data_IF_599702310579
#
_entry.id   IF_599702310579
#
_cell.length_a   1.000
_cell.length_b   1.000
_cell.length_c   1.000
_cell.angle_alpha   90.00
_cell.angle_beta   90.00
_cell.angle_gamma   90.00
#
_symmetry.space_group_name_H-M   'P 1'
#
loop_
_entity.id
_entity.type
_entity.pdbx_description
1 polymer ?
#
# COMPACT_ATOMS: atom_id res chain seq x y z
N UNK A 1 9.51 18.09 13.13
CA UNK A 1 7.92 18.03 12.33
C UNK A 1 7.00 17.59 12.95
N UNK A 2 5.88 17.14 12.13
CA UNK A 2 5.09 16.26 12.08
C UNK A 2 5.58 14.87 11.53
N UNK A 3 5.38 13.75 12.40
CA UNK A 3 5.64 12.32 11.93
C UNK A 3 4.52 12.05 10.66
N UNK A 4 4.67 11.58 9.45
CA UNK A 4 3.74 11.37 8.47
C UNK A 4 4.33 9.76 8.05
N UNK A 5 3.69 8.57 8.28
CA UNK A 5 3.11 7.42 7.59
C UNK A 5 2.81 7.08 6.19
N UNK A 6 3.16 7.01 5.26
CA UNK A 6 2.35 6.58 3.88
C UNK A 6 2.60 5.00 3.76
N UNK A 7 1.35 3.92 3.53
CA UNK A 7 1.48 2.52 2.52
C UNK A 7 2.21 3.03 1.70
N UNK A 8 2.74 1.52 0.64
CA UNK A 8 3.16 2.02 -0.43
C UNK A 8 2.68 1.33 -1.34
N UNK A 9 1.95 -0.42 -1.26
CA UNK A 9 1.06 -0.64 -2.05
C UNK A 9 -0.52 -0.29 -2.15
N UNK A 10 -1.07 -0.19 -3.16
CA UNK A 10 -2.79 0.60 -3.10
C UNK A 10 -2.83 2.01 -2.65
N UNK A 11 -1.57 2.98 -2.40
CA UNK A 11 -1.35 3.98 -2.09
C UNK A 11 -1.13 4.68 -3.18
N UNK A 12 0.73 4.43 -3.00
CA UNK A 12 1.17 4.87 -4.18
C UNK A 12 1.59 4.57 -4.86
N UNK A 13 1.27 3.24 -5.55
CA UNK A 13 1.46 2.77 -6.84
C UNK A 13 0.89 1.21 -6.52
N UNK A 14 -0.16 0.63 -7.69
CA UNK A 14 -0.85 -0.22 -7.57
C UNK A 14 -0.78 -1.40 -9.17
N UNK A 15 -1.82 -2.16 -9.08
CA UNK A 15 -1.81 -3.36 -10.15
C UNK A 15 -1.14 -4.29 -10.12
N UNK A 16 -0.18 -4.13 -9.33
CA UNK A 16 1.52 -5.13 -9.99
C UNK A 16 0.91 -6.56 -9.59
N UNK A 17 -0.10 -6.55 -7.96
CA UNK A 17 -0.36 -8.33 -7.43
C UNK A 17 -1.06 -8.72 -8.90
N UNK A 18 -2.40 -7.97 -9.18
CA UNK A 18 -3.12 -8.34 -10.13
C UNK A 18 -2.93 -8.90 -11.55
N UNK A 19 -1.78 -8.13 -11.91
CA UNK A 19 -1.37 -8.32 -13.23
C UNK A 19 -0.67 -9.79 -13.32
N UNK A 20 0.04 -10.06 -11.92
CA UNK A 20 0.74 -11.47 -11.72
C UNK A 20 -0.38 -12.78 -11.26
N UNK A 21 -1.60 -12.17 -10.53
CA UNK A 21 -2.64 -13.62 -10.99
C UNK A 21 -3.26 -13.57 -12.55
N UNK A 22 -3.57 -12.60 -13.37
CA UNK A 22 -3.88 -13.05 -14.64
C UNK A 22 -3.31 -13.73 -15.16
N UNK A 23 -0.98 -13.57 -15.13
CA UNK A 23 -0.37 -14.14 -16.03
C UNK A 23 -0.33 -15.47 -15.76
N UNK A 24 -0.37 -15.62 -14.03
CA UNK A 24 -0.02 -17.09 -13.48
C UNK A 24 -1.13 -18.03 -13.83
N UNK A 25 -2.43 -17.45 -14.07
CA UNK A 25 -3.61 -18.44 -14.36
C UNK A 25 -4.08 -18.10 -16.04
N UNK A 26 -3.03 -17.66 -16.83
CA UNK A 26 -3.32 -17.17 -18.06
C UNK A 26 -5.04 -16.40 -18.48
N UNK A 27 -5.46 -15.71 -17.38
CA UNK A 27 -6.33 -15.12 -17.45
C UNK A 27 -6.95 -13.67 -17.57
N UNK A 28 -8.01 -13.21 -17.88
CA UNK A 28 -8.50 -11.76 -17.85
C UNK A 28 -9.39 -11.31 -17.08
N UNK A 29 -8.83 -11.42 -16.01
CA UNK A 29 -9.83 -11.01 -14.82
C UNK A 29 -9.92 -9.79 -14.76
N UNK A 30 -10.84 -8.76 -14.25
CA UNK A 30 -11.00 -7.64 -13.84
C UNK A 30 -11.32 -7.37 -12.52
N UNK A 31 -10.92 -6.23 -11.79
CA UNK A 31 -11.30 -5.71 -10.20
C UNK A 31 -12.47 -6.09 -9.91
N UNK A 32 -13.45 -6.36 -10.60
CA UNK A 32 -14.77 -6.61 -10.03
C UNK A 32 -14.80 -7.84 -10.01
N UNK A 33 -14.47 -8.59 -10.48
CA UNK A 33 -14.22 -10.15 -10.32
C UNK A 33 -13.75 -10.45 -8.81
N UNK A 34 -12.80 -9.56 -8.32
CA UNK A 34 -11.97 -9.61 -7.04
C UNK A 34 -13.03 -9.45 -5.73
N UNK A 35 -13.15 -10.77 -4.95
CA UNK A 35 -14.38 -10.44 -3.71
C UNK A 35 -13.80 -10.37 -2.33
N UNK A 36 -13.78 -9.51 -2.12
CA UNK A 36 -13.17 -8.30 -0.91
C UNK A 36 -11.70 -8.26 -0.60
N UNK A 37 -10.89 -8.21 -0.03
CA UNK A 37 -9.44 -7.48 -0.17
C UNK A 37 -8.71 -8.67 -0.16
N UNK A 38 -8.89 -9.44 -0.65
CA UNK A 38 -7.51 -10.26 -0.94
C UNK A 38 -7.95 -11.23 -2.34
N UNK A 39 -6.91 -10.25 -3.41
CA UNK A 39 -7.28 -10.70 -4.55
C UNK A 39 -6.82 -12.08 -4.76
N UNK A 40 -5.98 -12.58 -4.59
CA UNK A 40 -5.94 -14.04 -4.48
C UNK A 40 -6.94 -15.08 -4.20
N UNK A 41 -7.96 -14.53 -3.51
CA UNK A 41 -9.39 -15.59 -3.77
C UNK A 41 -9.65 -15.91 -5.11
N UNK A 42 -9.31 -15.00 -6.42
CA UNK A 42 -9.54 -15.86 -8.00
C UNK A 42 -8.60 -16.67 -7.93
N UNK A 43 -7.76 -17.27 -7.21
CA UNK A 43 -6.89 -18.67 -7.31
C UNK A 43 -7.66 -19.96 -6.58
N UNK A 44 -7.61 -20.80 -7.06
CA UNK A 44 -8.48 -22.03 -6.86
C UNK A 44 -7.09 -22.14 -5.29
N UNK A 45 -7.32 -22.82 -3.96
CA UNK A 45 -6.32 -22.98 -3.04
C UNK A 45 -5.38 -24.22 -3.09
N UNK A 46 -5.36 -25.05 -3.91
CA UNK A 46 -4.83 -26.18 -4.71
C UNK A 46 -3.87 -25.74 -5.33
N UNK A 47 -3.47 -24.63 -5.90
CA UNK A 47 -2.76 -23.52 -7.09
C UNK A 47 -2.21 -22.38 -6.23
N UNK A 48 -2.24 -22.20 -4.78
CA UNK A 48 -1.68 -21.06 -4.00
C UNK A 48 -0.45 -20.90 -3.66
N UNK A 49 -0.07 -21.99 -2.93
CA UNK A 49 1.13 -22.25 -3.16
C UNK A 49 2.28 -22.04 -4.47
N UNK A 50 1.82 -22.94 -5.13
CA UNK A 50 2.42 -22.50 -6.68
C UNK A 50 2.55 -21.07 -7.18
N UNK A 51 1.42 -20.35 -6.96
CA UNK A 51 1.51 -18.74 -7.56
C UNK A 51 2.33 -18.25 -6.43
N UNK A 52 2.79 -18.26 -5.21
CA UNK A 52 3.35 -17.84 -4.39
C UNK A 52 4.55 -18.08 -4.57
N UNK A 53 5.23 -18.66 -4.44
CA UNK A 53 6.42 -18.94 -5.14
C UNK A 53 6.72 -19.06 -7.38
N UNK A 54 5.83 -18.53 -7.98
CA UNK A 54 5.87 -17.47 -8.97
C UNK A 54 5.88 -15.78 -8.99
N UNK A 55 5.09 -16.06 -7.86
CA UNK A 55 5.56 -14.27 -7.46
C UNK A 55 6.28 -13.92 -6.64
N UNK A 56 7.08 -14.49 -6.00
CA UNK A 56 8.23 -14.36 -5.48
C UNK A 56 9.56 -14.20 -6.16
N UNK A 57 9.57 -15.98 -7.47
CA UNK A 57 10.43 -15.84 -8.39
C UNK A 57 10.30 -14.30 -9.47
N UNK A 58 9.08 -13.76 -10.09
CA UNK A 58 8.87 -12.37 -10.37
C UNK A 58 9.23 -11.03 -9.68
N UNK A 59 9.19 -9.97 -10.45
CA UNK A 59 9.13 -8.56 -9.51
C UNK A 59 7.70 -8.19 -10.11
N UNK A 60 7.18 -7.82 -9.14
CA UNK A 60 5.70 -7.28 -8.92
C UNK A 60 5.70 -5.95 -9.11
N UNK A 61 6.80 -5.28 -8.69
CA UNK A 61 6.93 -3.78 -9.45
C UNK A 61 7.20 -3.05 -10.51
N UNK A 62 7.89 -4.26 -11.27
CA UNK A 62 7.64 -4.12 -12.63
C UNK A 62 6.33 -4.14 -13.64
N UNK A 63 5.23 -4.53 -12.91
CA UNK A 63 4.06 -4.02 -13.43
C UNK A 63 2.91 -3.23 -12.50
N UNK A 64 3.41 -3.06 -11.09
CA UNK A 64 2.86 -1.49 -10.96
C UNK A 64 2.90 0.11 -11.95
N UNK A 65 1.53 0.47 -11.42
CA UNK A 65 1.17 1.01 -11.83
C UNK A 65 1.64 2.84 -10.90
N UNK A 66 2.08 4.03 -11.02
CA UNK A 66 1.79 5.43 -10.19
C UNK A 66 0.82 5.83 -9.99
N UNK A 67 0.04 5.96 -8.60
CA UNK A 67 -1.33 6.40 -8.70
C UNK A 67 -0.93 7.68 -8.96
N UNK A 68 -2.20 8.63 -9.61
CA UNK A 68 -1.81 9.86 -10.14
C UNK A 68 -1.67 11.12 -8.84
N UNK A 69 -0.82 11.66 -9.50
CA UNK A 69 -0.12 12.56 -8.60
C UNK A 69 0.61 12.38 -6.79
N UNK A 70 0.74 11.12 -6.84
CA UNK A 70 1.31 10.66 -5.73
C UNK A 70 3.07 11.06 -5.54
N UNK A 71 3.94 10.97 -6.31
CA UNK A 71 4.87 11.37 -6.35
C UNK A 71 4.95 12.58 -5.78
N UNK A 72 4.64 13.78 -7.04
CA UNK A 72 4.60 15.01 -7.06
C UNK A 72 4.09 15.17 -5.65
N UNK A 73 2.94 14.83 -5.29
CA UNK A 73 2.40 15.31 -3.44
C UNK A 73 3.79 14.94 -2.49
N UNK A 74 3.96 13.28 -2.35
CA UNK A 74 4.75 12.68 -2.09
C UNK A 74 6.33 13.82 -1.31
N UNK A 75 6.44 14.18 -2.51
CA UNK A 75 8.02 15.31 -2.40
C UNK A 75 8.16 16.84 -1.67
N UNK A 76 6.45 16.99 -2.20
CA UNK A 76 5.97 18.34 -1.13
C UNK A 76 5.76 18.22 0.25
N UNK A 77 5.59 17.17 0.66
CA UNK A 77 5.33 16.53 2.01
C UNK A 77 6.07 16.29 2.70
N UNK A 78 7.65 15.70 2.04
CA UNK A 78 9.05 15.29 2.72
C UNK A 78 9.50 16.57 3.06
N UNK A 79 9.47 17.61 2.35
CA UNK A 79 9.75 19.13 2.97
C UNK A 79 9.32 19.55 4.20
N UNK A 80 7.71 19.49 4.65
CA UNK A 80 7.05 19.99 5.28
C UNK A 80 6.98 18.55 6.64
N UNK A 81 7.15 17.47 6.59
CA UNK A 81 6.95 16.51 7.40
C UNK A 81 7.94 15.67 7.78
N UNK A 82 8.37 14.65 8.71
CA UNK A 82 9.26 13.94 9.22
C UNK A 82 8.47 12.37 8.21
N UNK A 83 8.92 12.17 6.70
CA UNK A 83 7.77 11.00 6.38
C UNK A 83 8.63 9.63 6.22
N UNK A 84 7.85 8.56 6.31
CA UNK A 84 8.38 7.24 6.61
C UNK A 84 7.52 6.66 5.35
N UNK A 85 8.05 6.04 4.18
CA UNK A 85 6.94 4.89 3.57
C UNK A 85 7.11 3.87 4.60
N UNK A 86 5.91 3.28 4.97
CA UNK A 86 5.84 2.16 5.72
C UNK A 86 5.18 0.85 5.12
N UNK A 87 5.23 0.00 4.51
CA UNK A 87 5.35 -1.56 3.73
C UNK A 87 5.21 -2.63 4.19
N UNK A 88 4.27 -3.27 4.24
CA UNK A 88 4.11 -4.95 4.79
C UNK A 88 4.93 -5.97 3.70
N UNK A 89 5.58 -6.93 3.99
CA UNK A 89 6.17 -7.73 3.24
C UNK A 89 5.97 -8.96 3.05
N UNK A 90 4.78 -9.79 3.68
CA UNK A 90 4.21 -11.21 4.32
C UNK A 90 3.60 -11.51 3.37
N UNK A 91 3.92 -12.92 2.69
CA UNK A 91 2.91 -13.74 2.25
C UNK A 91 2.78 -14.69 3.11
N UNK A 92 1.74 -15.27 3.49
CA UNK A 92 1.05 -16.06 5.14
C UNK A 92 1.71 -17.08 4.93
N UNK A 93 1.68 -17.82 3.76
CA UNK A 93 1.68 -19.36 3.39
C UNK A 93 3.64 -19.24 2.71
N UNK A 94 4.33 -18.73 2.74
CA UNK A 94 5.42 -18.60 3.02
C UNK A 94 6.48 -18.02 3.64
N UNK A 95 6.92 -18.62 4.09
CA UNK A 95 8.17 -18.31 5.92
C UNK A 95 9.57 -18.05 5.16
N UNK A 96 9.74 -18.30 3.98
CA UNK A 96 11.38 -17.98 3.57
C UNK A 96 11.48 -17.16 2.03
N UNK A 97 12.35 -16.64 2.11
CA UNK A 97 12.84 -15.66 1.04
C UNK A 97 12.15 -14.69 0.91
N UNK A 98 11.19 -14.21 1.48
CA UNK A 98 10.80 -12.96 1.65
C UNK A 98 11.07 -11.64 1.57
N UNK A 99 12.78 -11.80 1.97
CA UNK A 99 13.60 -10.36 2.03
C UNK A 99 13.52 -9.74 0.15
N UNK A 100 13.42 -10.92 -0.51
CA UNK A 100 13.58 -10.35 -2.18
C UNK A 100 12.23 -9.21 -1.98
N UNK A 101 11.14 -9.24 -1.60
CA UNK A 101 10.33 -8.44 -1.29
C UNK A 101 10.60 -7.02 -0.93
N UNK A 102 11.24 -7.08 0.41
CA UNK A 102 12.06 -5.71 1.00
C UNK A 102 13.01 -5.17 -0.36
N UNK A 103 13.77 -6.36 -1.04
CA UNK A 103 14.66 -5.90 -2.16
C UNK A 103 13.69 -5.09 -3.02
N UNK A 104 13.03 -5.26 -3.52
CA UNK A 104 12.05 -4.87 -4.69
C UNK A 104 11.72 -3.98 -4.70
N UNK A 105 10.60 -3.72 -3.34
CA UNK A 105 10.42 -2.58 -2.87
C UNK A 105 11.19 -1.80 -2.94
N UNK A 106 12.51 -1.45 -1.97
CA UNK A 106 13.37 -0.54 -1.66
C UNK A 106 13.97 -0.19 -3.01
N UNK A 107 14.50 -1.39 -4.04
CA UNK A 107 14.85 -0.87 -5.64
C UNK A 107 13.56 0.54 -6.57
N UNK A 108 12.30 -0.29 -6.11
CA UNK A 108 11.24 0.31 -6.78
C UNK A 108 11.10 2.02 -6.55
N UNK A 109 10.97 2.27 -4.75
CA UNK A 109 11.12 3.48 -4.43
C UNK A 109 12.52 4.30 -4.49
N UNK A 110 13.38 3.72 -4.44
CA UNK A 110 14.63 4.37 -4.86
C UNK A 110 14.73 4.69 -6.38
N UNK A 111 14.09 3.87 -7.25
CA UNK A 111 14.12 4.34 -9.33
C UNK A 111 12.89 5.71 -9.13
N UNK A 112 11.80 5.58 -8.57
CA UNK A 112 10.86 6.39 -8.70
C UNK A 112 11.06 7.66 -7.72
N UNK A 113 11.37 7.61 -6.81
CA UNK A 113 11.24 8.60 -5.58
C UNK A 113 12.72 8.45 -5.12
N UNK A 114 13.42 8.90 -5.67
CA UNK A 114 15.16 9.33 -5.41
C UNK A 114 15.31 10.28 -4.10
N UNK A 115 14.25 11.17 -3.97
CA UNK A 115 14.64 12.18 -2.99
C UNK A 115 14.48 11.33 -1.50
N UNK A 116 13.32 10.23 -1.60
CA UNK A 116 13.41 9.51 -0.11
C UNK A 116 14.91 8.53 0.40
N UNK A 117 15.07 8.78 1.64
CA UNK A 117 15.93 7.95 1.84
C UNK A 117 16.19 6.88 2.30
N UNK A 118 16.89 5.97 2.38
CA UNK A 118 16.72 4.32 2.91
C UNK A 118 16.31 4.80 4.43
N UNK A 119 16.78 5.44 5.61
CA UNK A 119 16.35 5.63 6.43
C UNK A 119 14.37 6.12 6.54
N UNK A 120 14.09 6.52 5.76
CA UNK A 120 12.98 6.97 5.38
C UNK A 120 11.68 5.86 5.09
N UNK A 121 12.11 4.59 5.01
CA UNK A 121 11.90 3.08 4.78
C UNK A 121 12.02 1.92 5.99
N UNK A 122 10.21 1.44 6.08
CA UNK A 122 10.22 1.03 7.16
C UNK A 122 9.02 -0.33 6.53
N UNK A 123 9.87 -0.79 7.18
CA UNK A 123 9.50 -2.61 6.98
C UNK A 123 9.04 -3.50 7.77
N UNK A 124 7.66 -3.36 8.07
CA UNK A 124 6.66 -4.04 9.11
C UNK A 124 5.13 -4.71 8.74
N UNK A 125 4.35 -6.20 9.47
CA UNK A 125 3.21 -6.30 9.07
C UNK A 125 2.01 -5.42 9.77
N UNK A 126 3.05 -5.18 11.56
CA UNK A 126 2.45 -4.78 12.06
C UNK A 126 2.20 -3.02 12.21
N UNK A 127 1.55 -2.86 11.13
CA UNK A 127 2.16 -1.15 11.30
C UNK A 127 1.56 0.04 12.06
N UNK A 128 0.62 -1.07 13.01
CA UNK A 128 0.06 -0.33 14.09
C UNK A 128 0.56 0.05 15.35
N UNK A 129 1.55 -0.41 15.41
CA UNK A 129 2.76 -0.80 16.70
C UNK A 129 3.79 0.56 16.55
N UNK A 130 3.76 1.37 15.32
CA UNK A 130 4.16 2.43 14.98
C UNK A 130 4.15 4.07 15.43
N UNK A 131 4.51 4.92 16.31
CA UNK A 131 3.72 6.00 16.46
C UNK A 131 3.91 6.95 15.37
N UNK A 132 2.61 7.71 14.98
CA UNK A 132 2.71 8.39 13.91
C UNK A 132 1.62 9.62 14.12
N UNK A 133 1.88 11.16 13.81
CA UNK A 133 0.93 11.89 14.10
C UNK A 133 0.05 11.99 12.74
N UNK A 134 0.29 11.58 11.56
CA UNK A 134 -0.82 11.57 10.39
C UNK A 134 -0.25 9.93 9.85
N UNK A 135 -1.33 9.29 9.29
CA UNK A 135 -1.00 8.00 8.90
C UNK A 135 -2.16 8.23 7.30
N UNK A 136 -1.77 7.20 6.16
CA UNK A 136 -2.09 7.31 4.83
C UNK A 136 -1.82 5.72 4.68
N UNK A 137 -3.16 4.84 4.86
CA UNK A 137 -2.98 3.43 3.87
C UNK A 137 -4.85 3.61 3.51
N UNK A 138 -4.24 2.51 2.79
CA UNK A 138 -5.62 1.56 2.34
C UNK A 138 -6.11 0.81 2.91
N UNK A 139 -5.63 -0.10 4.03
CA UNK A 139 -6.31 -0.97 5.00
C UNK A 139 -6.50 -0.07 6.47
N UNK A 140 -7.84 -0.36 6.62
CA UNK A 140 -8.32 0.55 8.27
C UNK A 140 -7.49 -0.35 9.08
N UNK A 141 -7.21 -1.49 9.44
CA UNK A 141 -6.34 -2.33 10.29
C UNK A 141 -5.22 -1.24 10.68
N UNK A 142 -4.60 -0.70 9.86
CA UNK A 142 -3.11 -0.08 9.20
C UNK A 142 -2.99 1.44 10.24
N UNK A 143 -4.59 1.75 10.41
CA UNK A 143 -5.21 3.12 10.94
C UNK A 143 -5.34 3.11 11.99
N UNK A 144 -5.02 2.10 12.97
CA UNK A 144 -5.47 1.66 14.41
C UNK A 144 -4.57 1.83 15.46
N UNK A 145 -3.01 2.39 14.65
CA UNK A 145 -3.01 3.10 15.31
C UNK A 145 -2.45 4.07 16.10
N UNK A 146 -2.09 4.74 16.60
CA UNK A 146 -1.90 6.24 18.14
C UNK A 146 -1.00 7.13 17.04
N UNK A 147 -2.23 7.99 16.34
CA UNK A 147 -2.29 9.17 15.62
C UNK A 147 -3.56 10.21 15.62
N UNK A 148 -2.95 11.58 15.52
CA UNK A 148 -4.20 12.49 15.47
C UNK A 148 -4.95 12.63 14.20
N UNK A 149 -4.16 11.90 13.06
CA UNK A 149 -4.75 11.91 11.60
C UNK A 149 -5.04 10.82 11.02
N UNK A 150 -5.90 10.25 10.98
CA UNK A 150 -6.24 8.54 10.11
C UNK A 150 -6.56 8.74 8.96
N UNK A 151 -5.84 8.38 7.75
CA UNK A 151 -6.40 9.19 6.29
C UNK A 151 -6.61 7.63 5.77
N UNK A 152 -7.92 7.20 5.32
CA UNK A 152 -8.35 6.03 4.83
C UNK A 152 -8.07 6.83 3.38
N UNK A 153 -7.17 5.95 2.18
CA UNK A 153 -6.70 6.20 1.00
C UNK A 153 -8.25 5.13 0.29
N UNK A 154 -8.85 5.35 -0.57
CA UNK A 154 -9.49 4.79 -1.22
C UNK A 154 -9.03 3.55 -2.16
N UNK A 155 -9.56 2.82 -2.30
CA UNK A 155 -8.74 1.57 -3.24
C UNK A 155 -9.69 1.23 -3.35
N UNK A 156 -9.65 -0.07 -4.17
CA UNK A 156 -10.97 -1.02 -4.67
C UNK A 156 -11.29 -2.53 -3.77
N UNK A 157 -10.99 -2.17 -2.62
CA UNK A 157 -11.52 -3.66 -1.26
C UNK A 157 -12.18 -2.57 -0.07
N UNK A 158 -11.74 -1.21 0.19
CA UNK A 158 -12.42 -0.76 0.97
C UNK A 158 -13.67 0.20 0.43
N UNK A 159 -14.41 0.40 -0.73
CA UNK A 159 -15.20 1.60 -1.16
C UNK A 159 -16.61 0.98 -0.16
N UNK A 160 -17.00 0.01 -0.23
CA UNK A 160 -17.88 -0.73 0.95
C UNK A 160 -18.22 0.26 2.18
N UNK A 161 -17.05 0.74 2.84
CA UNK A 161 -17.14 1.37 4.04
C UNK A 161 -17.31 3.02 3.88
N UNK A 162 -18.63 2.96 5.01
CA UNK A 162 -19.38 4.00 4.77
C UNK A 162 -18.58 5.10 6.01
N UNK A 163 -18.54 6.85 4.99
CA UNK A 163 -18.02 8.04 5.96
C UNK A 163 -18.32 7.70 7.18
N UNK A 164 -19.79 8.01 7.80
CA UNK A 164 -20.29 8.08 8.91
C UNK A 164 -19.73 6.84 9.96
N UNK A 165 -19.50 5.61 9.47
CA UNK A 165 -18.69 4.56 9.89
C UNK A 165 -17.40 4.34 10.06
N UNK A 166 -16.86 5.11 9.28
CA UNK A 166 -15.08 5.72 9.51
C UNK A 166 -15.05 6.68 10.56
N UNK A 167 -15.95 8.09 10.19
CA UNK A 167 -15.83 8.98 11.22
C UNK A 167 -16.13 8.83 12.84
N UNK A 168 -17.11 7.78 12.95
CA UNK A 168 -17.09 7.24 14.73
C UNK A 168 -15.51 6.56 15.03
N UNK A 169 -14.62 5.91 14.14
CA UNK A 169 -13.32 5.52 14.33
C UNK A 169 -12.18 6.60 14.38
N UNK A 170 -12.63 7.81 14.02
CA UNK A 170 -11.76 8.91 13.88
C UNK A 170 -10.57 9.01 12.67
N UNK A 171 -11.35 8.11 11.51
CA UNK A 171 -10.76 8.01 10.03
C UNK A 171 -11.69 8.61 9.14
N UNK A 172 -10.74 9.39 8.73
CA UNK A 172 -11.55 10.48 7.45
C UNK A 172 -10.47 9.63 6.45
N UNK A 173 -11.79 8.91 5.03
CA UNK A 173 -11.04 9.14 3.65
C UNK A 173 -11.01 10.12 2.80
N UNK A 174 -10.12 9.43 1.90
CA UNK A 174 -9.16 10.19 1.32
C UNK A 174 -9.57 9.65 -0.52
N UNK A 175 -9.74 10.34 -1.65
CA UNK A 175 -9.84 9.32 -2.63
C UNK A 175 -8.87 10.10 -3.92
N UNK A 176 -8.10 10.38 -3.62
CA UNK A 176 -6.90 10.75 -4.62
C UNK A 176 -5.63 11.35 -3.47
N UNK A 177 -4.81 11.79 -4.11
CA UNK A 177 -3.51 12.61 -3.75
C UNK A 177 -3.96 14.17 -4.04
N UNK A 178 -5.09 14.56 -4.33
CA UNK A 178 -4.99 16.11 -4.74
C UNK A 178 -5.93 16.20 -3.04
N UNK A 179 -6.55 15.33 -2.73
CA UNK A 179 -7.32 15.87 -1.28
C UNK A 179 -6.36 15.96 -0.35
N UNK A 180 -5.06 14.75 -0.36
CA UNK A 180 -4.25 14.79 0.42
C UNK A 180 -3.47 16.26 0.59
N UNK A 181 -3.24 16.59 -0.83
CA UNK A 181 -2.39 17.81 -0.91
C UNK A 181 -2.91 19.00 -0.41
N UNK A 182 -4.44 19.02 -0.75
CA UNK A 182 -4.88 20.10 0.07
C UNK A 182 -5.99 20.05 1.45
N UNK A 183 -5.20 18.71 2.31
CA UNK A 183 -5.73 18.53 3.59
C UNK A 183 -4.12 19.17 4.31
N UNK A 184 -2.97 18.76 3.70
CA UNK A 184 -1.90 18.76 4.02
C UNK A 184 -0.81 20.04 4.30
N UNK A 185 -1.17 20.05 2.68
CA UNK A 185 0.22 21.32 2.38
C UNK A 185 -0.67 23.11 1.97
N UNK A 186 -1.47 22.72 2.75
CA UNK A 186 -2.29 24.31 3.27
C UNK A 186 -1.75 25.29 4.19
#
# INVERSE_FOLDING_TARGET
>A
MKKLIIDLDDVICEGGFFTLINKFLNSNFTLSDVKGYYMQSLIDDSKLDEFFEFLLESNMYNYVEVIPNAIEVIEKLNDKYELYICSSFIIPSCEKNLGKLIKDKCDWIKENMPFIKFSQMIFTSEKHLIDADIRIDDSIKNLYGNSDMKLLFTSYHNTNFKDDELAKEGIKRVDNWIEIEKLLLK
#
